data_IF_360829563655
#
_entry.id   IF_360829563655
#
_cell.length_a   1.000
_cell.length_b   1.000
_cell.length_c   1.000
_cell.angle_alpha   90.00
_cell.angle_beta   90.00
_cell.angle_gamma   90.00
#
_symmetry.space_group_name_H-M   'P 1'
#
loop_
_entity.id
_entity.type
_entity.pdbx_description
1 polymer ?
#
# COMPACT_ATOMS: atom_id res chain seq x y z
N UNK A 1 18.67 12.91 -5.64
CA UNK A 1 18.09 12.16 -6.72
C UNK A 1 19.68 11.31 -7.15
N UNK A 2 19.02 9.77 -7.89
CA UNK A 2 20.56 8.80 -7.23
C UNK A 2 20.96 8.79 -9.06
N UNK A 3 20.53 9.04 -9.58
CA UNK A 3 21.26 9.22 -11.10
C UNK A 3 21.73 10.32 -11.63
N UNK A 4 23.17 10.67 -11.55
CA UNK A 4 23.58 11.54 -12.14
C UNK A 4 24.93 10.59 -12.03
N UNK A 5 25.50 10.09 -12.44
CA UNK A 5 26.55 9.12 -12.50
C UNK A 5 27.34 9.05 -10.94
N UNK A 6 29.00 8.18 -11.04
CA UNK A 6 29.54 8.21 -10.05
C UNK A 6 29.83 9.32 -9.23
N UNK A 7 29.72 8.74 -7.80
CA UNK A 7 29.91 10.18 -6.46
C UNK A 7 31.26 9.62 -6.09
N UNK A 8 31.83 10.41 -5.24
CA UNK A 8 33.28 9.87 -4.37
C UNK A 8 32.84 9.31 -3.45
N UNK A 9 33.25 8.17 -2.91
CA UNK A 9 32.81 6.97 -1.86
C UNK A 9 32.29 7.51 -0.89
N UNK A 10 32.80 8.43 -0.53
CA UNK A 10 32.23 9.38 0.66
C UNK A 10 30.67 9.81 0.79
N UNK A 11 30.47 10.11 -0.27
CA UNK A 11 28.99 10.55 -0.42
C UNK A 11 28.18 9.02 -0.60
N UNK A 12 28.42 8.42 -1.25
CA UNK A 12 27.80 6.96 -1.12
C UNK A 12 27.46 6.34 0.12
N UNK A 13 28.67 6.53 1.15
CA UNK A 13 28.48 6.00 1.95
C UNK A 13 27.67 6.77 3.29
N UNK A 14 27.81 8.01 3.06
CA UNK A 14 26.38 9.36 3.65
C UNK A 14 25.24 8.51 2.98
N UNK A 15 25.11 8.52 1.66
CA UNK A 15 24.02 7.82 1.33
C UNK A 15 23.46 6.46 1.89
N UNK A 16 23.99 5.40 2.09
CA UNK A 16 24.07 3.83 3.29
C UNK A 16 23.52 4.50 4.56
N UNK A 17 23.99 5.38 4.97
CA UNK A 17 23.96 5.58 6.63
C UNK A 17 22.20 6.53 6.93
N UNK A 18 22.28 7.12 5.25
CA UNK A 18 20.64 7.69 5.24
C UNK A 18 19.62 6.94 5.13
N UNK A 19 19.20 6.04 4.20
CA UNK A 19 18.84 4.69 3.87
C UNK A 19 18.65 4.20 4.51
N UNK A 20 19.83 3.72 5.86
CA UNK A 20 19.54 2.79 6.77
C UNK A 20 18.56 3.20 8.20
N UNK A 21 18.95 4.68 8.40
CA UNK A 21 18.26 5.54 9.57
C UNK A 21 16.54 5.56 8.69
N UNK A 22 16.22 5.39 7.42
CA UNK A 22 15.04 5.59 6.76
C UNK A 22 14.40 4.09 7.40
N UNK A 23 15.26 3.43 6.51
CA UNK A 23 14.83 1.83 7.39
C UNK A 23 14.32 1.98 8.39
N UNK A 24 14.92 1.92 9.57
CA UNK A 24 14.97 1.15 10.93
C UNK A 24 13.73 3.01 11.22
N UNK A 25 13.09 3.64 11.47
CA UNK A 25 12.56 4.54 11.40
C UNK A 25 11.20 3.72 10.73
N UNK A 26 11.31 3.55 9.38
CA UNK A 26 9.71 2.69 9.07
C UNK A 26 9.41 1.86 10.05
N UNK A 27 10.28 -0.02 9.93
CA UNK A 27 10.32 -0.47 10.55
C UNK A 27 9.78 -0.48 12.27
N UNK A 28 10.41 0.82 12.83
CA UNK A 28 10.10 1.00 14.41
C UNK A 28 8.44 1.78 14.04
N UNK A 29 8.04 2.64 13.24
CA UNK A 29 6.62 3.31 12.95
C UNK A 29 5.70 2.27 12.70
N UNK A 30 5.84 1.35 12.00
CA UNK A 30 5.50 0.30 11.61
C UNK A 30 5.01 -0.75 12.04
N UNK A 31 5.96 -1.22 13.18
CA UNK A 31 6.21 -2.22 13.68
C UNK A 31 4.71 -2.96 14.54
N UNK A 32 3.66 -1.76 15.05
CA UNK A 32 2.74 -2.17 15.61
C UNK A 32 1.23 -1.81 15.28
N UNK A 33 1.46 -1.29 13.73
CA UNK A 33 0.75 -1.17 12.69
C UNK A 33 -0.69 -2.15 12.43
N UNK A 34 -0.58 -3.38 12.96
CA UNK A 34 -1.48 -4.73 12.87
C UNK A 34 -1.28 -5.14 11.66
N UNK A 35 -2.08 -5.92 10.93
CA UNK A 35 -2.63 -6.53 9.63
C UNK A 35 -2.92 -4.92 8.61
N UNK A 36 -2.23 -4.78 7.77
CA UNK A 36 -2.33 -3.64 6.96
C UNK A 36 -2.92 -3.90 5.57
N UNK A 37 -3.97 -3.29 4.62
CA UNK A 37 -3.86 -3.24 3.43
C UNK A 37 -3.78 -1.79 2.82
N UNK A 38 -2.56 -1.97 1.68
CA UNK A 38 -2.36 -0.98 1.27
C UNK A 38 -3.12 -0.07 0.02
N UNK A 39 -3.95 0.98 0.20
CA UNK A 39 -4.98 1.09 -1.04
C UNK A 39 -3.70 2.29 -1.79
N UNK A 40 -3.98 2.33 -3.19
CA UNK A 40 -3.02 3.33 -4.20
C UNK A 40 -3.88 3.74 -5.09
N UNK A 41 -3.70 4.79 -5.31
CA UNK A 41 -4.19 5.23 -6.51
C UNK A 41 -4.08 7.11 -6.61
N UNK A 42 -4.41 6.94 -7.68
CA UNK A 42 -4.24 8.41 -8.39
C UNK A 42 -4.36 9.48 -7.60
N UNK A 43 -3.32 10.78 -7.31
CA UNK A 43 -3.40 11.73 -6.41
C UNK A 43 -4.23 13.23 -6.79
N UNK A 44 -5.06 13.17 -7.40
CA UNK A 44 -5.79 13.52 -8.80
C UNK A 44 -7.30 13.74 -8.56
N UNK A 45 -7.57 12.51 -8.33
CA UNK A 45 -8.93 12.55 -8.08
C UNK A 45 -9.94 13.32 -6.53
N UNK A 46 -11.18 13.87 -7.63
CA UNK A 46 -11.37 14.58 -6.26
C UNK A 46 -12.48 13.71 -5.22
N UNK A 47 -13.01 14.31 -3.95
CA UNK A 47 -13.77 13.70 -3.45
C UNK A 47 -15.20 12.97 -3.95
N UNK A 48 -15.61 14.02 -4.72
CA UNK A 48 -16.78 14.20 -6.00
C UNK A 48 -16.95 12.94 -6.78
N UNK A 49 -16.11 12.44 -7.04
CA UNK A 49 -15.53 11.59 -8.37
C UNK A 49 -16.25 9.91 -7.43
N UNK A 50 -16.57 9.14 -8.71
CA UNK A 50 -16.69 7.85 -8.42
C UNK A 50 -15.75 6.76 -7.92
N UNK A 51 -14.51 6.88 -8.57
CA UNK A 51 -13.46 5.95 -8.14
C UNK A 51 -12.66 6.77 -6.57
N UNK A 52 -12.98 7.71 -6.27
CA UNK A 52 -12.85 8.15 -4.64
C UNK A 52 -13.49 7.66 -3.96
N UNK A 53 -15.42 7.80 -4.07
CA UNK A 53 -16.19 6.87 -3.46
C UNK A 53 -15.92 5.19 -3.18
N UNK A 54 -15.89 4.47 -4.02
CA UNK A 54 -15.53 3.48 -4.26
C UNK A 54 -14.14 2.95 -3.31
N UNK A 55 -12.83 3.75 -3.66
CA UNK A 55 -11.70 3.51 -2.92
C UNK A 55 -12.59 4.06 -1.13
N UNK A 56 -12.76 5.03 -0.72
CA UNK A 56 -13.22 5.03 0.41
C UNK A 56 -14.06 4.30 0.85
N UNK A 57 -15.22 3.60 0.65
CA UNK A 57 -15.74 2.42 0.44
C UNK A 57 -15.30 1.36 1.11
N UNK A 58 -14.75 0.76 0.43
CA UNK A 58 -13.20 -0.40 0.21
C UNK A 58 -12.64 0.06 1.63
N UNK A 59 -11.93 0.73 1.71
CA UNK A 59 -11.32 1.29 2.94
C UNK A 59 -12.34 0.91 3.98
N UNK A 60 -13.53 1.50 4.72
CA UNK A 60 -14.11 1.81 5.44
C UNK A 60 -14.43 0.07 5.65
N UNK A 61 -14.57 -0.91 4.82
CA UNK A 61 -15.27 -2.02 4.75
C UNK A 61 -14.33 -2.69 6.02
N UNK A 62 -12.65 -2.61 5.04
CA UNK A 62 -11.70 -3.38 5.28
C UNK A 62 -11.37 -3.14 7.04
N UNK A 63 -11.67 -1.53 7.49
CA UNK A 63 -11.55 -1.51 8.24
C UNK A 63 -12.32 -1.72 9.43
N UNK A 64 -13.60 -2.04 9.16
CA UNK A 64 -14.59 -2.63 9.85
C UNK A 64 -14.01 -4.22 10.34
N UNK A 65 -13.79 -4.63 9.42
CA UNK A 65 -12.91 -5.95 9.31
C UNK A 65 -12.19 -6.24 10.67
N UNK A 66 -11.02 -5.06 11.14
CA UNK A 66 -10.17 -4.77 11.81
C UNK A 66 -8.65 -4.99 11.09
N UNK A 67 -8.56 -4.90 9.87
CA UNK A 67 -7.66 -4.52 9.12
C UNK A 67 -6.91 -2.46 9.31
N UNK A 68 -5.96 -1.82 9.28
CA UNK A 68 -5.04 -0.81 9.54
C UNK A 68 -5.27 -0.63 7.76
N UNK A 69 -6.00 0.67 7.28
CA UNK A 69 -5.40 0.90 6.24
C UNK A 69 -4.06 2.02 6.11
N UNK A 70 -3.04 1.41 5.09
CA UNK A 70 -1.87 2.13 4.59
C UNK A 70 -1.50 2.55 3.30
N UNK A 71 -1.06 4.05 3.30
CA UNK A 71 -1.34 4.66 1.70
C UNK A 71 0.00 5.40 1.62
N UNK A 72 -0.27 5.86 0.47
CA UNK A 72 1.10 7.24 0.47
C UNK A 72 0.97 8.26 1.04
N UNK A 73 -0.11 8.51 1.91
CA UNK A 73 -0.26 9.63 2.74
C UNK A 73 -0.61 11.08 1.71
N UNK A 74 -0.62 11.11 0.40
CA UNK A 74 -1.37 12.23 -0.01
C UNK A 74 -2.71 12.29 -0.35
N UNK A 75 -3.14 13.20 -1.72
CA UNK A 75 -4.51 13.55 -1.46
C UNK A 75 -5.04 12.10 -2.66
N UNK A 76 -6.59 12.80 -2.86
CA UNK A 76 -6.93 12.05 -3.99
C UNK A 76 -7.52 10.46 -3.53
N UNK A 77 -7.45 9.36 -3.86
CA UNK A 77 -7.33 8.04 -3.83
C UNK A 77 -6.52 7.68 -2.60
N UNK A 78 -5.63 8.04 -2.29
CA UNK A 78 -4.64 7.51 -1.58
C UNK A 78 -5.71 8.32 -0.12
N UNK A 79 -5.80 9.56 0.34
CA UNK A 79 -7.12 10.37 0.70
C UNK A 79 -8.46 9.59 1.19
N UNK A 80 -8.78 8.76 0.06
CA UNK A 80 -10.21 8.15 0.20
C UNK A 80 -9.66 7.11 1.35
N UNK A 81 -9.05 6.31 0.78
CA UNK A 81 -8.31 4.89 1.48
C UNK A 81 -8.47 5.28 3.08
N UNK A 82 -7.38 6.65 3.12
CA UNK A 82 -7.43 7.06 4.48
C UNK A 82 -8.47 7.69 5.75
N UNK A 83 -9.55 8.24 4.84
CA UNK A 83 -10.41 8.73 4.80
C UNK A 83 -11.64 7.70 5.42
N UNK A 84 -11.57 6.72 4.39
CA UNK A 84 -12.34 5.56 4.97
C UNK A 84 -12.08 4.71 6.57
N UNK A 85 -11.22 4.49 6.55
CA UNK A 85 -10.72 4.29 7.81
C UNK A 85 -10.96 4.61 8.52
N UNK A 86 -10.88 6.55 8.55
CA UNK A 86 -10.96 7.11 10.09
C UNK A 86 -12.62 7.36 10.14
N UNK A 87 -13.28 6.97 8.96
CA UNK A 87 -15.19 7.13 9.40
C UNK A 87 -15.33 6.10 10.13
N UNK A 88 -14.76 4.59 10.07
CA UNK A 88 -15.14 3.49 11.16
C UNK A 88 -14.29 3.02 12.21
N UNK A 89 -13.05 4.28 12.35
CA UNK A 89 -12.78 4.67 13.52
C UNK A 89 -11.60 3.02 13.41
N UNK A 90 -10.85 2.63 12.19
CA UNK A 90 -9.89 2.22 12.26
C UNK A 90 -8.41 2.49 11.69
N UNK A 91 -7.43 1.93 11.91
CA UNK A 91 -5.82 2.07 12.15
C UNK A 91 -5.68 3.29 10.52
N UNK A 92 -5.20 4.23 10.37
CA UNK A 92 -4.99 4.94 9.31
C UNK A 92 -3.40 5.40 8.74
N UNK A 93 -2.62 4.98 8.19
CA UNK A 93 -1.11 5.09 7.97
C UNK A 93 -0.79 5.80 6.55
N UNK A 94 0.47 6.60 6.76
CA UNK A 94 0.61 7.16 5.77
C UNK A 94 1.85 7.36 5.66
N UNK A 95 2.37 6.28 4.27
CA UNK A 95 4.07 6.58 4.35
C UNK A 95 4.04 7.54 3.23
N UNK A 96 4.08 8.56 3.55
CA UNK A 96 4.53 10.11 2.60
C UNK A 96 5.93 9.96 1.49
N UNK A 97 6.59 10.67 0.84
CA UNK A 97 7.73 10.47 -0.08
C UNK A 97 7.85 12.18 0.07
N UNK A 98 9.31 13.10 0.58
CA UNK A 98 9.60 14.20 -0.03
C UNK A 98 9.79 14.49 -1.57
N UNK A 99 9.02 14.80 -2.23
CA UNK A 99 8.86 15.77 -3.31
C UNK A 99 9.02 17.07 -3.36
N UNK A 100 10.05 17.60 -4.94
CA UNK A 100 10.32 19.20 -4.65
C UNK A 100 9.12 20.15 -4.70
N UNK A 101 8.07 19.01 -5.20
CA UNK A 101 6.74 20.22 -5.09
C UNK A 101 6.01 19.48 -4.21
N UNK A 102 6.23 20.55 -2.62
CA UNK A 102 4.94 20.05 -2.05
C UNK A 102 3.93 19.22 -1.98
N UNK A 103 3.69 17.70 -1.95
CA UNK A 103 2.26 17.08 -1.68
C UNK A 103 2.05 17.24 -0.11
N UNK A 104 1.10 17.96 0.55
CA UNK A 104 0.66 18.16 2.01
C UNK A 104 0.18 16.45 2.14
N UNK A 105 0.55 16.19 3.54
CA UNK A 105 0.16 14.75 3.91
C UNK A 105 -1.68 15.43 4.16
N UNK A 106 -2.27 14.31 3.74
CA UNK A 106 -3.80 14.22 3.73
C UNK A 106 -4.17 14.31 5.41
N UNK A 107 -5.22 15.23 6.29
CA UNK A 107 -5.33 15.10 6.92
C UNK A 107 -5.99 14.09 8.10
N UNK A 108 -6.05 12.75 7.42
CA UNK A 108 -6.77 11.68 7.82
C UNK A 108 -5.91 10.10 8.35
N UNK A 109 -4.93 11.21 8.84
CA UNK A 109 -3.34 10.04 9.24
C UNK A 109 -3.77 10.19 10.34
N UNK A 110 -3.20 8.65 10.96
CA UNK A 110 -2.97 8.51 12.55
C UNK A 110 -1.56 8.79 12.92
N UNK A 111 -0.87 7.93 11.89
CA UNK A 111 0.65 7.99 11.71
C UNK A 111 1.20 8.18 10.42
N UNK A 112 1.89 9.00 10.40
CA UNK A 112 2.49 9.34 9.30
C UNK A 112 4.19 9.09 9.40
N UNK A 113 5.08 8.51 8.33
CA UNK A 113 6.31 7.96 8.25
C UNK A 113 6.52 8.42 6.75
N UNK A 114 7.12 9.57 6.66
CA UNK A 114 7.84 10.45 6.21
C UNK A 114 9.50 9.66 5.02
N UNK A 115 9.67 9.26 4.35
CA UNK A 115 10.45 8.70 3.29
C UNK A 115 11.46 9.63 2.32
N UNK A 116 12.90 9.96 2.22
CA UNK A 116 13.57 10.33 0.99
C UNK A 116 13.37 9.73 -0.09
N UNK A 117 13.14 8.46 -0.22
CA UNK A 117 14.08 7.44 -0.60
C UNK A 117 12.82 6.11 -1.20
N UNK A 118 12.44 6.82 -2.44
CA UNK A 118 11.29 5.29 -3.60
C UNK A 118 11.25 4.55 -2.78
N UNK A 119 12.68 3.65 -2.96
CA UNK A 119 12.97 2.02 -2.92
C UNK A 119 12.30 1.75 -1.03
N UNK A 120 12.66 2.62 0.11
CA UNK A 120 12.67 2.78 0.77
C UNK A 120 11.35 2.68 1.41
N UNK A 121 10.84 3.34 0.76
CA UNK A 121 9.02 3.59 1.11
C UNK A 121 8.41 2.22 0.64
N UNK A 122 8.86 2.18 -0.69
CA UNK A 122 8.43 0.88 -1.13
C UNK A 122 7.89 -0.81 -0.51
N UNK A 123 9.51 -0.94 -0.28
CA UNK A 123 9.82 -1.72 0.93
C UNK A 123 8.61 -1.65 2.24
N UNK A 124 8.55 -0.61 2.73
CA UNK A 124 7.63 -0.41 4.04
C UNK A 124 5.95 -0.74 3.41
N UNK A 125 5.17 -0.28 2.61
CA UNK A 125 4.23 -0.68 2.06
C UNK A 125 3.81 -1.77 1.30
N UNK A 126 4.95 -2.66 1.20
CA UNK A 126 5.10 -4.05 0.97
C UNK A 126 4.88 -4.84 1.83
N UNK A 127 5.89 -4.75 2.87
CA UNK A 127 6.57 -5.42 3.97
C UNK A 127 5.36 -5.44 4.93
N UNK A 128 4.47 -5.15 5.28
CA UNK A 128 3.59 -4.41 6.20
C UNK A 128 1.79 -4.84 5.80
N UNK A 129 2.37 -4.95 4.16
CA UNK A 129 0.36 -5.66 4.29
C UNK A 129 0.42 -6.90 3.86
N UNK A 130 -0.74 -6.94 3.69
CA UNK A 130 -1.33 -8.73 3.05
C UNK A 130 -2.26 -8.55 2.28
N UNK A 131 -2.57 -7.98 1.73
CA UNK A 131 -3.69 -7.03 0.46
C UNK A 131 -3.54 -5.68 0.17
N UNK A 132 -3.50 -5.52 -1.63
CA UNK A 132 -3.28 -4.40 -2.27
C UNK A 132 -5.03 -4.23 -2.65
N UNK A 133 -5.41 -2.87 -2.81
CA UNK A 133 -6.67 -1.87 -3.11
C UNK A 133 -5.52 -1.14 -4.55
N UNK A 134 -6.02 -1.48 -5.31
CA UNK A 134 -5.38 -0.36 -6.54
C UNK A 134 -6.43 0.37 -7.58
N UNK A 135 -7.03 1.46 -6.72
CA UNK A 135 -7.70 2.43 -7.12
C UNK A 135 -7.36 2.93 -8.63
N UNK A 136 -8.13 3.95 -9.48
CA UNK A 136 -7.47 4.27 -10.90
C UNK A 136 -6.58 5.05 -10.43
N UNK A 137 -5.38 5.34 -11.23
CA UNK A 137 -4.24 5.51 -10.83
C UNK A 137 -3.41 5.85 -12.29
N UNK A 138 -2.69 6.81 -12.35
CA UNK A 138 -1.18 7.07 -12.94
C UNK A 138 0.12 6.29 -13.06
N UNK A 139 1.49 6.50 -13.41
CA UNK A 139 2.51 5.72 -13.11
C UNK A 139 3.33 5.36 -11.45
N UNK A 140 2.41 5.98 -11.00
CA UNK A 140 3.25 5.58 -9.68
C UNK A 140 2.50 4.43 -9.07
N UNK A 141 0.72 4.40 -9.45
CA UNK A 141 -0.05 3.36 -8.77
C UNK A 141 0.22 2.50 -10.05
N UNK A 142 0.94 2.02 -11.36
CA UNK A 142 1.08 1.04 -12.05
C UNK A 142 2.33 0.71 -11.35
N UNK A 143 3.47 1.27 -11.03
CA UNK A 143 4.59 1.01 -10.30
C UNK A 143 4.69 0.02 -9.17
N UNK A 144 3.59 0.53 -8.39
CA UNK A 144 3.02 -0.08 -7.27
C UNK A 144 2.40 -1.74 -7.13
N UNK A 145 2.18 -1.29 -8.38
CA UNK A 145 0.97 -2.71 -8.91
C UNK A 145 1.79 -3.72 -9.61
N UNK A 146 2.63 -3.32 -10.34
CA UNK A 146 3.19 -4.45 -11.04
C UNK A 146 4.50 -4.41 -10.24
N UNK A 147 5.06 -3.40 -9.46
CA UNK A 147 6.28 -4.54 -8.32
C UNK A 147 5.27 -5.53 -7.66
N UNK A 148 4.26 -5.35 -6.79
CA UNK A 148 3.42 -6.47 -6.14
C UNK A 148 3.43 -7.93 -6.73
N UNK A 149 2.85 -7.58 -8.23
CA UNK A 149 2.83 -8.54 -9.25
C UNK A 149 4.20 -9.42 -9.35
N UNK A 150 5.47 -9.04 -9.59
CA UNK A 150 6.89 -9.59 -9.74
C UNK A 150 7.32 -9.89 -8.65
N UNK A 151 7.21 -9.61 -7.37
CA UNK A 151 7.03 -9.70 -6.12
C UNK A 151 6.81 -11.22 -5.96
N UNK A 152 5.55 -11.47 -5.85
CA UNK A 152 4.77 -12.62 -5.92
C UNK A 152 5.26 -13.75 -7.05
N UNK A 153 5.10 -13.40 -7.92
CA UNK A 153 5.46 -13.84 -9.26
C UNK A 153 7.05 -14.99 -8.83
N UNK A 154 7.75 -13.90 -8.18
CA UNK A 154 9.49 -14.64 -7.92
C UNK A 154 9.12 -15.33 -6.68
N UNK A 155 8.14 -15.58 -5.75
CA UNK A 155 8.33 -16.08 -4.55
C UNK A 155 9.37 -15.38 -3.42
N UNK A 156 9.28 -13.83 -3.69
CA UNK A 156 9.77 -13.07 -2.83
C UNK A 156 9.28 -12.76 -1.54
N UNK A 157 7.59 -12.87 -1.76
CA UNK A 157 6.95 -12.68 -0.84
C UNK A 157 5.81 -13.39 -0.98
N UNK A 158 5.04 -13.74 0.06
CA UNK A 158 3.94 -14.76 0.46
C UNK A 158 2.40 -14.02 -0.90
N UNK A 159 2.13 -15.12 -1.45
CA UNK A 159 0.86 -14.86 -2.25
C UNK A 159 -0.24 -13.91 -1.24
N UNK A 160 -0.76 -12.85 -1.83
CA UNK A 160 -1.44 -12.12 -0.90
C UNK A 160 -2.52 -11.28 -2.53
N UNK A 161 -3.99 -11.16 -2.19
CA UNK A 161 -5.33 -11.02 -2.71
C UNK A 161 -4.61 -9.09 -3.63
N UNK A 162 -4.58 -8.95 -4.94
CA UNK A 162 -4.60 -7.65 -5.44
C UNK A 162 -5.89 -7.46 -5.84
N UNK A 163 -6.29 -6.30 -5.54
CA UNK A 163 -8.10 -6.00 -6.05
C UNK A 163 -7.79 -4.50 -7.30
N UNK A 164 -8.22 -4.97 -7.82
CA UNK A 164 -8.38 -3.22 -8.94
C UNK A 164 -9.68 -2.76 -8.80
N UNK A 165 -9.89 -1.26 -8.18
CA UNK A 165 -11.16 -1.09 -8.43
C UNK A 165 -11.30 -0.61 -10.08
N UNK A 166 -12.26 -0.51 -10.43
CA UNK A 166 -12.42 0.19 -11.33
C UNK A 166 -12.10 -0.57 -12.98
N UNK A 167 -13.87 -1.15 -13.22
CA UNK A 167 -13.60 -2.77 -13.79
C UNK A 167 -13.50 -1.66 -15.69
N UNK A 168 -13.75 -0.97 -16.09
CA UNK A 168 -14.02 -0.12 -16.94
C UNK A 168 -12.12 0.61 -17.47
N UNK A 169 -11.74 1.16 -16.06
CA UNK A 169 -10.53 1.87 -16.49
C UNK A 169 -9.42 0.62 -16.68
N UNK A 170 -9.55 -0.23 -15.83
CA UNK A 170 -8.52 -1.60 -16.10
C UNK A 170 -8.96 -2.35 -16.59
N UNK A 171 -9.49 -2.44 -17.86
CA UNK A 171 -9.88 -3.39 -18.78
C UNK A 171 -8.99 -3.52 -19.84
N UNK A 172 -8.43 -2.38 -20.30
CA UNK A 172 -7.22 -2.42 -21.50
C UNK A 172 -6.39 -3.00 -20.74
N UNK A 173 -5.65 -2.50 -19.69
CA UNK A 173 -4.32 -3.31 -18.61
C UNK A 173 -4.65 -4.62 -18.91
N UNK A 174 -5.49 -5.20 -18.05
CA UNK A 174 -6.26 -6.48 -18.31
C UNK A 174 -5.77 -7.44 -19.52
N UNK A 175 -6.69 -6.60 -20.56
CA UNK A 175 -6.71 -7.61 -22.01
C UNK A 175 -5.23 -7.41 -22.36
N UNK A 176 -3.82 -6.34 -21.92
CA UNK A 176 -2.57 -6.59 -22.15
C UNK A 176 -2.05 -7.81 -21.35
N UNK A 177 -1.84 -7.69 -19.76
CA UNK A 177 -1.16 -8.93 -19.37
C UNK A 177 -2.29 -10.08 -19.77
N UNK A 178 -3.38 -10.45 -20.28
CA UNK A 178 -3.67 -11.73 -20.76
C UNK A 178 -3.28 -11.91 -22.62
N UNK A 179 -2.77 -10.85 -22.86
CA UNK A 179 -1.82 -11.29 -24.11
C UNK A 179 -0.42 -11.45 -23.59
N UNK A 180 -0.10 -11.04 -22.33
CA UNK A 180 1.38 -11.62 -22.03
C UNK A 180 1.08 -13.08 -21.07
N UNK A 181 -0.15 -13.48 -21.24
CA UNK A 181 -0.24 -15.15 -20.81
C UNK A 181 0.07 -15.87 -22.01
N UNK A 182 -0.70 -15.47 -22.97
CA UNK A 182 -0.81 -15.87 -24.40
C UNK A 182 0.33 -16.22 -24.93
N UNK A 183 1.27 -14.74 -25.23
CA UNK A 183 2.94 -14.88 -25.61
C UNK A 183 3.65 -15.66 -24.84
N UNK A 184 2.91 -16.48 -23.39
CA UNK A 184 4.08 -17.44 -22.76
C UNK A 184 5.33 -15.84 -21.79
N UNK A 185 4.71 -14.77 -22.02
CA UNK A 185 5.77 -14.15 -20.73
C UNK A 185 5.60 -13.96 -19.25
N UNK A 186 4.49 -14.38 -18.94
CA UNK A 186 3.82 -15.08 -17.09
C UNK A 186 3.03 -16.10 -17.84
N UNK A 187 2.55 -16.70 -16.45
CA UNK A 187 1.81 -17.63 -16.07
C UNK A 187 0.49 -17.52 -16.31
N UNK A 188 -0.57 -18.20 -16.15
CA UNK A 188 -1.80 -17.88 -15.85
C UNK A 188 -2.25 -18.02 -14.91
N UNK A 189 -1.99 -18.89 -13.90
CA UNK A 189 -1.98 -18.54 -12.41
C UNK A 189 -1.32 -17.55 -12.00
N UNK A 190 -0.31 -16.71 -12.33
CA UNK A 190 0.08 -15.26 -11.80
C UNK A 190 -0.81 -14.02 -11.83
N UNK A 191 -2.41 -14.64 -12.30
CA UNK A 191 -3.85 -13.67 -12.81
C UNK A 191 -4.05 -14.19 -11.63
N UNK A 192 -4.59 -15.40 -10.99
CA UNK A 192 -5.41 -15.98 -9.84
C UNK A 192 -5.46 -14.94 -8.47
N UNK A 193 -4.87 -14.50 -8.35
CA UNK A 193 -4.68 -13.42 -7.07
C UNK A 193 -5.02 -11.84 -7.38
N UNK A 194 -5.54 -12.00 -8.77
CA UNK A 194 -6.08 -10.36 -9.26
C UNK A 194 -7.36 -10.99 -9.57
N UNK A 195 -8.18 -9.58 -8.67
CA UNK A 195 -9.48 -9.54 -8.78
C UNK A 195 -9.85 -8.00 -9.49
N UNK A 196 -10.60 -8.19 -10.43
CA UNK A 196 -11.05 -6.77 -11.07
C UNK A 196 -12.86 -6.44 -10.42
N UNK A 197 -12.50 -4.98 -9.65
CA UNK A 197 -14.54 -4.95 -9.57
C UNK A 197 -14.84 -3.78 -9.68
N UNK A 198 -15.94 -3.34 -9.62
CA UNK A 198 -16.51 -1.91 -9.09
C UNK A 198 -17.13 -1.82 -7.64
N UNK A 199 -17.54 -3.22 -7.31
CA UNK A 199 -18.47 -3.30 -5.97
C UNK A 199 -17.34 -3.66 -4.72
N UNK A 200 -17.09 -2.62 -3.70
CA UNK A 200 -16.56 -2.76 -2.83
C UNK A 200 -16.69 -3.64 -1.40
N UNK A 201 -18.29 -3.91 -1.64
CA UNK A 201 -18.38 -5.79 -0.57
C UNK A 201 -17.94 -6.34 -1.43
N UNK A 202 -17.46 -6.59 -2.84
CA UNK A 202 -16.85 -7.96 -3.36
C UNK A 202 -15.30 -8.44 -2.97
N UNK A 203 -14.85 -6.74 -3.16
CA UNK A 203 -13.14 -6.76 -3.15
C UNK A 203 -13.31 -6.67 -1.55
N UNK A 204 -13.93 -6.05 -0.65
CA UNK A 204 -13.47 -6.77 0.63
C UNK A 204 -13.75 -8.30 1.09
N UNK A 205 -14.44 -8.53 0.68
CA UNK A 205 -14.74 -10.22 0.72
C UNK A 205 -13.75 -11.03 -0.05
N UNK A 206 -13.46 -10.51 -0.82
CA UNK A 206 -12.08 -11.19 -1.44
C UNK A 206 -10.62 -11.28 -0.86
N UNK A 207 -10.69 -10.26 0.11
CA UNK A 207 -9.63 -9.36 0.80
C UNK A 207 -9.47 -10.95 2.10
N UNK A 208 -10.79 -10.37 2.34
CA UNK A 208 -11.13 -11.46 3.46
C UNK A 208 -10.81 -13.29 3.51
N UNK A 209 -11.29 -13.44 2.26
CA UNK A 209 -11.06 -15.28 1.94
C UNK A 209 -9.85 -15.31 2.02
N UNK A 210 -8.98 -14.30 1.41
CA UNK A 210 -7.41 -14.66 0.50
C UNK A 210 -6.58 -14.13 1.52
N UNK A 211 -6.66 -13.32 2.69
CA UNK A 211 -5.86 -12.39 3.72
C UNK A 211 -5.97 -13.05 4.80
N UNK A 212 -7.21 -12.95 5.60
CA UNK A 212 -7.55 -13.28 7.24
C UNK A 212 -7.15 -14.43 7.08
N UNK A 213 -7.86 -15.38 6.39
CA UNK A 213 -8.18 -16.74 6.86
C UNK A 213 -7.10 -17.56 5.84
N UNK A 214 -5.65 -17.38 4.86
CA UNK A 214 -4.35 -17.39 4.33
C UNK A 214 -2.86 -17.03 5.82
N UNK A 215 -3.70 -15.64 6.57
CA UNK A 215 -2.14 -15.38 7.19
C UNK A 215 -3.10 -15.70 8.58
N UNK A 216 -3.81 -16.04 8.67
CA UNK A 216 -4.35 -16.92 10.15
C UNK A 216 -4.20 -15.24 11.20
N UNK A 217 -4.77 -14.10 10.79
CA UNK A 217 -5.02 -12.72 11.10
C UNK A 217 -6.06 -12.73 12.53
N UNK A 218 -4.86 -12.56 13.61
CA UNK A 218 -5.82 -12.79 15.33
C UNK A 218 -4.77 -12.45 16.31
N UNK A 219 -3.95 -11.51 15.86
CA UNK A 219 -3.09 -11.40 17.48
C UNK A 219 -2.34 -10.17 17.20
N UNK A 220 -3.15 -9.43 17.99
CA UNK A 220 -2.35 -7.92 18.68
C UNK A 220 -0.64 -8.51 19.27
N UNK A 221 0.02 -8.04 18.44
CA UNK A 221 1.56 -8.34 18.86
C UNK A 221 1.95 -7.21 20.37
N UNK A 222 2.48 -7.69 21.47
CA UNK A 222 2.83 -6.86 22.47
C UNK A 222 4.24 -6.36 22.72
N UNK A 223 4.29 -5.09 23.05
CA UNK A 223 5.76 -4.26 22.57
C UNK A 223 6.31 -4.96 24.07
N UNK A 224 7.88 -5.01 23.25
CA UNK A 224 8.77 -5.23 24.04
C UNK A 224 9.65 -4.35 24.53
N UNK A 225 9.45 -3.54 25.79
CA UNK A 225 10.09 -2.60 26.35
C UNK A 225 11.32 -2.47 25.93
N UNK A 226 11.99 -3.31 26.43
CA UNK A 226 13.92 -3.89 26.40
C UNK A 226 14.43 -3.00 24.87
N UNK A 227 13.32 -3.08 23.52
CA UNK A 227 13.90 -2.17 21.96
C UNK A 227 13.54 -0.99 22.02
N UNK A 228 13.31 -0.18 23.16
CA UNK A 228 12.47 1.03 22.82
C UNK A 228 10.80 1.04 22.36
N UNK A 229 10.49 -0.10 22.20
CA UNK A 229 8.97 -0.16 21.69
C UNK A 229 7.77 0.23 23.13
N UNK A 230 6.99 1.14 22.25
CA UNK A 230 5.84 1.78 23.16
C UNK A 230 4.69 1.55 21.91
N UNK A 231 3.02 0.72 22.92
CA UNK A 231 2.22 1.39 21.98
C UNK A 231 1.16 2.42 22.01
N UNK A 232 1.20 3.28 20.69
CA UNK A 232 0.38 4.26 20.70
C UNK A 232 -1.22 3.73 21.15
N UNK A 233 -1.50 4.27 22.66
CA UNK A 233 -2.88 4.13 23.24
C UNK A 233 -3.35 5.10 22.58
N UNK A 234 -3.82 4.78 21.50
CA UNK A 234 -5.17 5.82 21.43
C UNK A 234 -6.45 4.91 22.43
N UNK A 235 -7.00 5.73 22.77
CA UNK A 235 -8.28 5.66 23.91
C UNK A 235 -9.51 5.44 22.69
N UNK A 236 -10.26 4.70 23.18
CA UNK A 236 -11.61 4.83 23.17
C UNK A 236 -12.30 5.69 22.00
#
# INVERSE_FOLDING_TARGET
>A
MFLRGPRLRRHELGTIFRVAREFLRGFRKLHFVGPCVTVFGSARIAETEPAYVAARAVASRLGEMGFTIMTGGGPGIMEAGNRGAKDVGANSVGCTIELPKEQSSNPYLDVEVSFEHFFVRKVMLVKYSYAFVVGQGGFGTGDEMFEALTLIQTGKIEQFPVVLLGVEYWSDLVGQIEEMVKAGMISRSDLDLLMVTDDPDEAAEYINEHAVQQFKIGGRLRPLRVLGETTQSGNV
#
